data_IF_470705495628
#
_entry.id   IF_470705495628
#
_cell.length_a   1.000
_cell.length_b   1.000
_cell.length_c   1.000
_cell.angle_alpha   90.00
_cell.angle_beta   90.00
_cell.angle_gamma   90.00
#
_symmetry.space_group_name_H-M   'P 1'
#
loop_
_entity.id
_entity.type
_entity.pdbx_description
1 polymer ?
#
# COMPACT_ATOMS: atom_id res chain seq x y z
N UNK A 1 -12.25 2.81 7.68
CA UNK A 1 -13.16 2.16 7.17
C UNK A 1 -13.37 1.36 6.37
N UNK A 2 -14.35 0.21 6.33
CA UNK A 2 -14.37 -1.01 5.77
C UNK A 2 -15.89 -1.05 4.18
N UNK A 3 -15.96 -1.30 3.67
CA UNK A 3 -16.89 -1.38 2.53
C UNK A 3 -16.79 -3.04 2.32
N UNK A 4 -17.59 -3.26 2.55
CA UNK A 4 -17.97 -5.18 2.38
C UNK A 4 -19.21 -5.21 1.50
N UNK A 5 -18.68 -6.75 0.24
CA UNK A 5 -19.46 -6.49 -0.89
C UNK A 5 -19.78 -7.89 -0.57
N UNK A 6 -20.32 -8.79 0.09
CA UNK A 6 -21.17 -9.85 0.33
C UNK A 6 -21.52 -10.57 -0.84
N UNK A 7 -22.24 -9.41 -2.09
CA UNK A 7 -23.02 -10.16 -2.94
C UNK A 7 -22.32 -9.84 -3.94
N UNK A 8 -21.52 -9.35 -4.10
CA UNK A 8 -20.30 -8.99 -5.50
C UNK A 8 -20.37 -10.24 -5.64
N UNK A 9 -20.03 -10.63 -6.98
CA UNK A 9 -19.91 -12.18 -7.68
C UNK A 9 -18.92 -12.40 -7.76
N UNK A 10 -18.29 -13.83 -7.45
CA UNK A 10 -16.37 -14.14 -8.06
C UNK A 10 -16.26 -13.35 -9.33
N UNK A 11 -16.90 -13.48 -9.99
CA UNK A 11 -16.36 -13.41 -11.52
C UNK A 11 -16.23 -11.94 -11.48
N UNK A 12 -16.81 -10.76 -10.91
CA UNK A 12 -16.39 -9.17 -10.67
C UNK A 12 -15.14 -9.09 -9.56
N UNK A 13 -14.66 -10.06 -8.74
CA UNK A 13 -14.08 -9.35 -7.99
C UNK A 13 -12.84 -9.01 -8.47
N UNK A 14 -12.61 -9.06 -9.78
CA UNK A 14 -11.04 -9.05 -10.31
C UNK A 14 -11.23 -6.82 -10.32
N UNK A 15 -12.87 -6.73 -10.43
CA UNK A 15 -13.14 -5.14 -10.69
C UNK A 15 -12.28 -4.31 -8.84
N UNK A 16 -12.22 -4.70 -8.04
CA UNK A 16 -11.49 -4.44 -6.77
C UNK A 16 -10.40 -4.41 -6.76
N UNK A 17 -9.18 -5.00 -7.61
CA UNK A 17 -7.70 -4.59 -8.15
C UNK A 17 -7.94 -3.39 -8.63
N UNK A 18 -8.52 -3.28 -10.12
CA UNK A 18 -8.93 -2.09 -10.75
C UNK A 18 -9.01 -0.56 -9.97
N UNK A 19 -10.60 -0.44 -8.78
CA UNK A 19 -10.27 0.16 -8.20
C UNK A 19 -9.25 0.46 -7.59
N UNK A 20 -8.54 -0.46 -6.92
CA UNK A 20 -7.77 0.45 -6.00
C UNK A 20 -6.22 0.47 -6.75
N UNK A 21 -6.07 0.06 -8.09
CA UNK A 21 -4.84 0.43 -9.11
C UNK A 21 -5.38 1.91 -9.47
N UNK A 22 -7.06 2.17 -9.65
CA UNK A 22 -6.94 3.61 -10.33
C UNK A 22 -7.11 4.90 -9.12
N UNK A 23 -7.14 4.31 -7.82
CA UNK A 23 -7.51 5.72 -7.05
C UNK A 23 -5.94 5.78 -5.78
N UNK A 24 -4.94 4.30 -5.85
CA UNK A 24 -4.23 4.36 -4.94
C UNK A 24 -2.78 5.90 -4.91
N UNK A 25 -2.51 6.29 -6.11
CA UNK A 25 -1.77 7.84 -6.14
C UNK A 25 -2.75 8.96 -5.70
N UNK A 26 -3.86 9.37 -5.88
CA UNK A 26 -4.95 10.29 -5.37
C UNK A 26 -5.10 10.07 -4.01
N UNK A 27 -5.69 8.68 -3.40
CA UNK A 27 -5.41 8.29 -2.04
C UNK A 27 -4.17 8.37 -1.04
N UNK A 28 -3.11 8.16 -1.73
CA UNK A 28 -1.42 8.15 -0.84
C UNK A 28 -1.61 9.88 -0.92
N UNK A 29 -1.21 10.53 -1.95
CA UNK A 29 -1.34 12.20 -2.22
C UNK A 29 -2.13 12.58 -0.81
N UNK A 30 -3.63 12.44 -0.47
CA UNK A 30 -4.43 12.41 0.75
C UNK A 30 -4.35 11.84 1.76
N UNK A 31 -2.65 11.21 1.76
CA UNK A 31 -2.65 10.18 3.16
C UNK A 31 -3.13 8.87 3.58
N UNK A 32 -3.87 8.66 2.61
CA UNK A 32 -4.96 7.31 3.04
C UNK A 32 -4.30 6.06 2.07
N UNK A 33 -4.82 4.74 2.40
CA UNK A 33 -4.18 3.75 1.74
C UNK A 33 -5.87 3.05 1.68
N UNK A 34 -5.51 2.26 0.20
CA UNK A 34 -6.88 1.48 0.23
C UNK A 34 -6.35 -0.24 0.32
N UNK A 35 -6.86 -0.90 0.69
CA UNK A 35 -6.37 -2.59 0.81
C UNK A 35 -7.68 -2.65 -0.16
N UNK A 36 -7.21 -3.73 -1.04
CA UNK A 36 -8.55 -4.61 -2.15
C UNK A 36 -8.18 -5.80 -1.10
N UNK A 37 -9.26 -7.11 -1.25
CA UNK A 37 -9.68 -8.26 -0.33
C UNK A 37 -10.82 -8.95 -1.31
N UNK A 38 -9.99 -10.17 -1.59
CA UNK A 38 -11.15 -10.91 -2.72
C UNK A 38 -10.72 -12.31 -2.64
N UNK A 39 -11.77 -13.30 -3.36
CA UNK A 39 -11.32 -14.48 -2.69
C UNK A 39 -9.88 -14.95 -3.78
N UNK A 40 -9.74 -14.54 -4.79
CA UNK A 40 -8.42 -14.75 -5.80
C UNK A 40 -7.03 -13.63 -6.01
N UNK A 41 -7.41 -13.09 -4.80
CA UNK A 41 -6.20 -12.13 -4.74
C UNK A 41 -4.94 -12.55 -4.68
N UNK A 42 -4.38 -12.14 -5.99
CA UNK A 42 -2.99 -12.69 -5.98
C UNK A 42 -1.41 -11.72 -4.92
N UNK A 43 -2.00 -10.96 -4.30
CA UNK A 43 -0.91 -9.90 -3.67
C UNK A 43 -0.49 -10.33 -2.70
N UNK A 44 1.14 -10.56 -2.63
CA UNK A 44 1.77 -11.19 -1.91
C UNK A 44 2.10 -10.11 -0.29
N UNK A 45 2.25 -10.97 0.72
CA UNK A 45 2.79 -10.11 1.73
C UNK A 45 4.31 -9.65 1.57
N UNK A 46 4.54 -8.41 2.18
CA UNK A 46 6.02 -7.60 1.67
C UNK A 46 7.09 -8.27 2.15
N UNK A 47 6.98 -8.63 3.41
CA UNK A 47 8.00 -9.84 4.05
C UNK A 47 7.82 -11.24 3.46
N UNK A 48 6.62 -11.77 3.38
CA UNK A 48 6.51 -13.46 2.58
C UNK A 48 6.06 -13.17 1.34
N UNK A 49 6.26 -13.01 0.42
CA UNK A 49 5.52 -12.67 -1.42
C UNK A 49 5.04 -14.13 -1.60
N UNK A 50 4.62 -15.62 -0.52
CA UNK A 50 4.44 -16.66 -0.76
C UNK A 50 3.03 -16.64 -0.11
N UNK A 51 2.77 -15.68 0.41
CA UNK A 51 1.76 -15.80 1.73
C UNK A 51 0.78 -14.71 0.97
N UNK A 52 -0.88 -14.81 0.39
CA UNK A 52 -1.57 -14.46 0.15
C UNK A 52 -2.71 -13.47 0.83
N UNK A 53 -1.44 -12.61 1.39
CA UNK A 53 -1.91 -11.54 2.45
C UNK A 53 -3.70 -11.23 2.42
N UNK A 54 -3.89 -10.67 0.88
CA UNK A 54 -5.32 -10.01 0.59
C UNK A 54 -6.79 -10.54 0.50
N UNK A 55 -6.27 -12.24 0.41
CA UNK A 55 -7.22 -13.57 0.41
C UNK A 55 -8.35 -13.52 1.35
N UNK A 56 -9.35 -13.06 0.89
CA UNK A 56 -10.66 -13.15 1.81
C UNK A 56 -12.05 -13.91 1.23
N UNK A 57 -12.47 -14.68 1.53
CA UNK A 57 -13.48 -15.13 1.11
C UNK A 57 -15.08 -14.26 0.98
N UNK A 58 -15.02 -12.72 1.28
CA UNK A 58 -15.83 -11.98 1.28
C UNK A 58 -15.60 -10.69 0.69
N UNK A 59 -15.56 -10.39 -0.12
CA UNK A 59 -15.13 -9.45 -0.94
C UNK A 59 -15.18 -8.04 0.02
N UNK A 60 -14.02 -7.48 0.38
CA UNK A 60 -14.15 -6.26 0.59
C UNK A 60 -12.69 -5.04 0.53
N UNK A 61 -13.60 -3.80 0.69
CA UNK A 61 -12.42 -2.46 0.65
C UNK A 61 -12.11 -1.94 1.82
N UNK A 62 -10.42 -1.77 2.43
CA UNK A 62 -10.40 -1.24 3.43
C UNK A 62 -9.61 0.23 3.40
N UNK A 63 -10.04 1.36 4.07
CA UNK A 63 -9.82 2.51 3.77
C UNK A 63 -9.06 2.93 5.00
N UNK A 64 -7.84 3.00 5.31
CA UNK A 64 -7.13 3.67 6.26
C UNK A 64 -6.27 4.95 6.04
N UNK A 65 -5.85 5.44 7.32
CA UNK A 65 -4.69 6.50 7.43
C UNK A 65 -3.45 5.38 7.20
N UNK A 66 -2.33 6.64 6.11
CA UNK A 66 -1.72 6.18 5.67
C UNK A 66 -0.28 5.99 7.08
N UNK A 67 0.41 5.04 7.38
CA UNK A 67 0.93 4.23 8.69
C UNK A 67 2.98 4.51 8.20
N UNK A 68 3.45 4.41 8.99
CA UNK A 68 4.98 4.26 8.81
C UNK A 68 5.67 3.71 8.19
N UNK A 69 4.75 2.06 7.94
CA UNK A 69 5.15 1.08 7.17
C UNK A 69 4.76 1.00 6.12
N UNK A 70 4.21 1.72 5.79
CA UNK A 70 3.59 1.84 4.45
C UNK A 70 4.52 2.38 3.27
N UNK A 71 6.01 2.67 3.53
CA UNK A 71 6.53 2.25 2.86
C UNK A 71 6.88 1.25 2.17
N UNK A 72 6.59 0.22 2.51
CA UNK A 72 6.67 -1.40 2.23
C UNK A 72 5.85 -1.08 0.79
N UNK A 73 4.88 -0.40 0.35
CA UNK A 73 4.13 -0.40 -0.90
C UNK A 73 4.43 0.43 -1.09
N UNK A 74 4.90 1.87 -1.04
CA UNK A 74 4.68 2.99 -1.63
C UNK A 74 5.91 3.59 -2.06
N UNK A 75 7.49 2.44 -2.09
CA UNK A 75 8.57 3.30 -2.16
C UNK A 75 9.06 2.97 -3.89
N UNK A 76 8.36 1.93 -4.42
CA UNK A 76 8.83 1.76 -6.00
C UNK A 76 7.88 2.57 -6.92
N UNK A 77 6.92 3.50 -6.63
CA UNK A 77 5.95 4.86 -7.58
C UNK A 77 6.61 6.15 -7.01
N UNK A 78 7.58 6.71 -7.56
CA UNK A 78 7.55 8.27 -7.06
C UNK A 78 6.49 9.34 -6.51
N UNK A 79 5.55 9.34 -7.34
CA UNK A 79 4.53 10.05 -6.63
C UNK A 79 4.02 9.57 -5.67
N UNK A 80 3.63 7.98 -5.15
CA UNK A 80 3.44 7.98 -3.77
C UNK A 80 4.32 7.82 -3.17
N UNK A 81 5.73 7.66 -2.94
CA UNK A 81 6.65 7.77 -2.44
C UNK A 81 6.77 9.35 -1.77
N UNK A 82 6.78 10.07 -2.74
CA UNK A 82 6.60 11.54 -2.22
C UNK A 82 5.60 12.18 -1.12
N UNK A 83 4.24 11.10 -1.43
CA UNK A 83 3.45 11.99 -0.59
C UNK A 83 3.71 11.63 0.84
N UNK A 84 4.23 9.73 0.78
CA UNK A 84 5.05 8.84 1.84
C UNK A 84 5.65 10.29 2.59
N UNK A 85 6.93 10.23 1.76
CA UNK A 85 7.88 11.44 2.19
C UNK A 85 7.53 12.50 3.35
N UNK A 86 6.69 13.20 2.48
CA UNK A 86 5.94 14.62 3.22
C UNK A 86 5.45 14.12 4.63
N UNK A 87 4.81 13.11 4.85
CA UNK A 87 4.68 12.90 5.88
C UNK A 87 5.56 12.42 7.27
N UNK A 88 6.07 11.23 6.72
CA UNK A 88 7.33 10.33 7.90
C UNK A 88 8.70 11.25 7.36
N UNK A 89 9.23 11.58 6.29
CA UNK A 89 10.36 11.53 6.05
C UNK A 89 11.19 12.72 6.82
N UNK A 90 11.03 12.99 8.30
CA UNK A 90 11.21 13.86 9.29
C UNK A 90 11.82 12.56 10.51
N UNK A 91 10.97 11.41 10.08
CA UNK A 91 11.23 10.24 11.20
C UNK A 91 12.23 9.59 10.96
N UNK A 92 13.00 9.61 9.31
CA UNK A 92 14.02 8.86 8.61
C UNK A 92 15.26 10.03 9.23
N UNK A 93 14.90 11.59 8.66
CA UNK A 93 15.94 12.23 9.16
C UNK A 93 16.46 12.94 11.24
N UNK A 94 15.24 12.01 11.75
CA UNK A 94 15.51 12.22 13.57
C UNK A 94 16.63 11.32 13.59
N UNK A 95 17.30 10.66 13.08
CA UNK A 95 18.03 9.61 13.91
C UNK A 95 17.56 9.06 14.73
N UNK A 96 16.04 8.37 14.66
CA UNK A 96 15.25 7.65 15.38
C UNK A 96 15.66 5.87 14.89
N UNK A 97 16.29 4.83 15.44
CA UNK A 97 16.26 3.69 15.27
C UNK A 97 14.82 3.10 14.54
N UNK A 98 15.19 2.98 13.29
CA UNK A 98 13.80 2.51 12.60
C UNK A 98 14.21 1.12 12.24
N UNK A 99 13.16 0.15 11.57
CA UNK A 99 13.37 -0.85 11.20
C UNK A 99 14.20 -0.79 10.16
N UNK A 100 14.95 -1.42 10.37
CA UNK A 100 16.08 -1.65 8.78
C UNK A 100 15.76 -1.92 7.34
N UNK A 101 14.28 -2.39 7.56
CA UNK A 101 13.84 -2.62 6.30
C UNK A 101 13.21 -1.46 5.50
N UNK A 102 12.81 -0.70 6.33
CA UNK A 102 11.87 0.51 6.38
C UNK A 102 13.18 1.72 5.88
N UNK A 103 14.41 1.79 6.46
CA UNK A 103 15.30 2.31 6.30
C UNK A 103 15.80 2.16 4.80
N UNK A 104 16.08 1.05 4.26
CA UNK A 104 16.39 0.68 3.02
C UNK A 104 15.33 0.96 2.18
N UNK A 105 14.54 0.55 2.35
CA UNK A 105 13.50 1.11 1.13
C UNK A 105 13.10 2.69 0.88
N UNK A 106 13.32 3.22 1.87
CA UNK A 106 13.02 5.07 1.74
C UNK A 106 13.96 5.14 1.12
N UNK A 107 15.42 4.85 1.55
CA UNK A 107 16.69 5.36 0.61
C UNK A 107 17.18 4.94 -0.69
N UNK A 108 15.92 3.46 -0.77
CA UNK A 108 16.34 3.15 -2.19
C UNK A 108 15.07 3.78 -3.30
N UNK A 109 14.23 4.18 -2.55
CA UNK A 109 12.89 5.45 -3.61
C UNK A 109 13.82 6.70 -3.65
N UNK A 110 14.72 7.05 -2.41
CA UNK A 110 15.32 8.24 -3.14
C UNK A 110 16.99 8.65 -3.96
N UNK A 111 17.13 7.50 -4.59
CA UNK A 111 18.05 6.98 -5.51
C UNK A 111 17.61 7.43 -7.07
N UNK A 112 15.76 6.45 -6.62
CA UNK A 112 15.01 6.12 -7.94
C UNK A 112 14.46 7.38 -8.77
N UNK A 113 14.07 8.63 -8.09
CA UNK A 113 14.13 10.15 -8.37
C UNK A 113 15.06 10.56 -9.03
N UNK A 114 16.39 10.70 -8.58
CA UNK A 114 17.77 11.39 -8.75
C UNK A 114 18.44 10.14 -10.40
N UNK A 115 18.04 9.49 -11.08
CA UNK A 115 18.29 9.28 -11.88
C UNK A 115 17.52 8.99 -13.30
#
# INVERSE_FOLDING_TARGET
>A
MVAVLPDLPQADEELLDHVQEKVRTPLAQEGMMLGQFHSRCDQGAARNPRFPVSRSPVPMLALRWMALHDVLFLHDDPDRFAAYEERFGTVYRSGRTMDPLFTRLYQQAHRQERG
#
